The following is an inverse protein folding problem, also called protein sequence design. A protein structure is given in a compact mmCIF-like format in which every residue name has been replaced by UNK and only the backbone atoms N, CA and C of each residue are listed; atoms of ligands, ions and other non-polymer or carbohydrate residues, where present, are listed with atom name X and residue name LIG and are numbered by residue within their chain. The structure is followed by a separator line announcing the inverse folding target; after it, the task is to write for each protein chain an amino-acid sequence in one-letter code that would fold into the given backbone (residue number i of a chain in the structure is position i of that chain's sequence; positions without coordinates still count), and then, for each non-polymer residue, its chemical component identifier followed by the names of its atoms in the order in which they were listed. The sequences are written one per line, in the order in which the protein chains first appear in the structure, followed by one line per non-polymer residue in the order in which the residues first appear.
data_IF_828877253732
#
_entry.id   IF_828877253732
#
_cell.length_a   1.000
_cell.length_b   1.000
_cell.length_c   1.000
_cell.angle_alpha   90.00
_cell.angle_beta   90.00
_cell.angle_gamma   90.00
#
_symmetry.space_group_name_H-M   'P 1'
#
loop_
_entity.id
_entity.type
_entity.pdbx_description
1 polymer ?
#
# COMPACT_ATOMS: atom_id res chain seq x y z
N UNK A 1 64.66 22.22 -30.98
CA UNK A 1 63.87 23.44 -31.24
C UNK A 1 62.38 22.54 -31.46
N UNK A 2 61.83 22.44 -30.60
CA UNK A 2 60.45 22.08 -30.52
C UNK A 2 59.34 23.17 -31.02
N UNK A 3 58.56 22.65 -31.82
CA UNK A 3 57.40 23.20 -32.47
C UNK A 3 56.70 23.32 -31.39
N UNK A 4 56.22 24.67 -31.12
CA UNK A 4 55.68 25.04 -29.73
C UNK A 4 54.06 24.85 -30.92
N UNK A 5 53.04 23.29 -30.33
CA UNK A 5 51.82 23.40 -30.85
C UNK A 5 51.09 23.59 -29.77
N UNK A 6 49.88 24.24 -30.06
CA UNK A 6 48.58 24.37 -29.27
C UNK A 6 47.55 22.91 -29.75
N UNK A 7 46.85 22.15 -28.51
CA UNK A 7 46.05 21.00 -28.89
C UNK A 7 44.58 22.14 -28.11
N UNK A 8 44.26 22.26 -29.59
CA UNK A 8 42.30 22.80 -29.20
C UNK A 8 41.46 21.72 -29.06
N UNK A 9 41.20 21.51 -27.40
CA UNK A 9 39.84 20.15 -27.07
C UNK A 9 38.75 20.54 -27.39
N UNK A 10 38.47 21.79 -28.04
CA UNK A 10 36.80 22.46 -27.48
C UNK A 10 35.94 21.06 -28.41
N UNK A 11 36.27 20.83 -29.10
CA UNK A 11 35.30 19.48 -29.98
C UNK A 11 35.00 18.32 -28.94
N UNK A 12 36.28 18.15 -28.24
CA UNK A 12 36.45 16.58 -27.54
C UNK A 12 35.57 17.13 -25.88
N UNK A 13 36.01 18.41 -25.50
CA UNK A 13 34.89 18.80 -24.89
C UNK A 13 33.38 18.68 -24.46
N UNK A 14 33.06 19.46 -25.81
CA UNK A 14 31.61 19.57 -26.47
C UNK A 14 31.16 18.14 -26.31
N UNK A 15 31.81 17.02 -27.10
CA UNK A 15 31.27 15.49 -27.09
C UNK A 15 31.38 15.21 -25.81
N UNK A 16 32.09 15.07 -24.90
CA UNK A 16 32.10 14.64 -23.47
C UNK A 16 30.75 15.47 -23.17
N UNK A 17 30.68 16.01 -22.74
CA UNK A 17 29.84 17.30 -22.27
C UNK A 17 28.15 16.57 -23.05
N UNK A 18 27.60 16.66 -23.81
CA UNK A 18 27.53 15.66 -24.95
C UNK A 18 26.71 14.54 -24.03
N UNK A 19 27.88 13.68 -24.07
CA UNK A 19 27.93 12.19 -23.73
C UNK A 19 27.24 11.99 -22.17
N UNK A 20 27.43 13.00 -21.28
CA UNK A 20 27.38 13.26 -19.90
C UNK A 20 26.03 13.85 -19.98
N UNK A 21 25.63 14.45 -20.53
CA UNK A 21 24.19 15.02 -20.53
C UNK A 21 23.24 13.93 -20.96
N UNK A 22 23.60 13.04 -21.94
CA UNK A 22 22.64 11.59 -22.34
C UNK A 22 22.70 10.77 -21.35
N UNK A 23 23.56 10.29 -20.64
CA UNK A 23 24.12 9.22 -19.93
C UNK A 23 22.66 9.93 -18.54
N UNK A 24 23.21 11.06 -18.15
CA UNK A 24 22.68 11.97 -17.18
C UNK A 24 20.82 11.23 -17.33
N UNK A 25 20.79 12.03 -18.46
CA UNK A 25 19.04 11.67 -19.28
C UNK A 25 18.68 10.42 -18.99
N UNK A 26 19.63 9.37 -19.44
CA UNK A 26 19.08 7.72 -18.98
C UNK A 26 18.75 7.59 -17.68
N UNK A 27 19.73 7.87 -16.65
CA UNK A 27 19.82 7.67 -15.31
C UNK A 27 18.60 8.35 -14.90
N UNK A 28 18.22 9.80 -14.93
CA UNK A 28 16.80 10.47 -14.47
C UNK A 28 15.78 9.59 -15.22
N UNK A 29 15.60 9.11 -16.28
CA UNK A 29 14.54 8.37 -16.54
C UNK A 29 14.17 7.26 -15.86
N UNK A 30 15.36 6.17 -16.14
CA UNK A 30 15.49 5.24 -15.13
C UNK A 30 14.84 5.31 -13.78
N UNK A 31 15.36 5.90 -12.89
CA UNK A 31 15.05 6.54 -10.85
C UNK A 31 13.34 6.90 -11.42
N UNK A 32 13.24 7.60 -12.88
CA UNK A 32 11.77 8.37 -12.68
C UNK A 32 10.84 7.23 -13.09
N UNK A 33 10.86 6.14 -13.90
CA UNK A 33 10.15 4.95 -13.81
C UNK A 33 10.28 3.86 -13.13
N UNK A 34 11.43 3.89 -12.56
CA UNK A 34 11.92 2.45 -11.03
C UNK A 34 10.67 3.07 -10.04
N UNK A 35 11.34 4.60 -9.85
CA UNK A 35 10.01 4.98 -8.52
C UNK A 35 8.31 4.92 -9.00
N UNK A 36 8.62 5.30 -10.19
CA UNK A 36 6.52 5.19 -10.66
C UNK A 36 6.04 3.43 -10.45
N UNK A 37 6.76 2.58 -11.16
CA UNK A 37 6.56 1.69 -10.72
C UNK A 37 6.06 0.95 -9.69
N UNK A 38 7.39 1.49 -8.08
CA UNK A 38 6.97 0.84 -7.04
C UNK A 38 6.42 1.56 -6.27
N UNK A 39 6.04 2.86 -6.74
CA UNK A 39 4.66 3.78 -6.12
C UNK A 39 3.10 2.52 -6.39
N UNK A 40 2.70 2.41 -7.82
CA UNK A 40 2.10 2.28 -8.20
C UNK A 40 1.88 0.36 -7.68
N UNK A 41 2.92 -0.29 -7.52
CA UNK A 41 2.82 -1.57 -6.84
C UNK A 41 2.50 -1.49 -4.74
N UNK A 42 2.99 -0.31 -3.98
CA UNK A 42 2.37 -0.29 -3.01
C UNK A 42 1.07 0.21 -3.06
N UNK A 43 0.34 0.96 -4.01
CA UNK A 43 -0.83 1.37 -4.31
C UNK A 43 -1.88 -0.02 -4.34
N UNK A 44 -1.16 -0.45 -5.34
CA UNK A 44 -1.73 -1.71 -5.68
C UNK A 44 -1.85 -2.76 -4.74
N UNK A 45 -1.15 -2.64 -3.97
CA UNK A 45 -1.02 -3.74 -2.31
C UNK A 45 -1.95 -3.29 -1.16
N UNK A 46 -1.87 -2.03 -2.01
CA UNK A 46 -2.89 -1.23 -0.66
C UNK A 46 -4.50 -1.06 -0.79
N UNK A 47 -4.50 -1.28 -2.41
CA UNK A 47 -5.83 -0.83 -2.32
C UNK A 47 -6.67 -3.12 -2.36
N UNK A 48 -5.83 -3.86 -2.65
CA UNK A 48 -6.07 -5.48 -2.67
C UNK A 48 -6.55 -5.58 -0.81
N UNK A 49 -5.51 -4.81 0.05
CA UNK A 49 -5.84 -5.51 1.49
C UNK A 49 -6.78 -4.17 1.81
N UNK A 50 -7.22 -2.95 1.51
CA UNK A 50 -8.39 -2.49 1.78
C UNK A 50 -9.47 -3.23 1.28
N UNK A 51 -9.74 -3.44 0.15
CA UNK A 51 -11.30 -4.28 -0.47
C UNK A 51 -11.29 -5.48 -0.09
N UNK A 52 -10.05 -6.24 0.73
CA UNK A 52 -10.59 -7.39 1.16
C UNK A 52 -10.86 -6.65 3.18
N UNK A 53 -10.07 -6.12 3.46
CA UNK A 53 -11.08 -5.23 4.41
C UNK A 53 -12.43 -4.72 4.75
N UNK A 54 -12.98 -4.43 3.25
CA UNK A 54 -13.77 -4.08 3.73
C UNK A 54 -15.29 -4.98 2.82
N UNK A 55 -14.78 -5.91 2.67
CA UNK A 55 -16.05 -7.33 1.99
C UNK A 55 -16.74 -7.57 3.00
N UNK A 56 -18.03 -7.70 3.04
CA UNK A 56 -19.12 -8.44 3.31
C UNK A 56 -19.40 -9.66 4.19
N UNK A 57 -19.19 -9.73 5.66
CA UNK A 57 -19.19 -10.63 6.25
C UNK A 57 -20.48 -11.53 6.47
N UNK A 58 -20.89 -12.51 5.88
CA UNK A 58 -21.98 -13.13 6.06
C UNK A 58 -22.21 -14.30 6.93
N UNK A 59 -21.07 -15.61 7.51
CA UNK A 59 -21.15 -15.72 8.51
C UNK A 59 -19.62 -16.04 9.58
N UNK A 60 -19.78 -16.53 10.62
CA UNK A 60 -18.80 -16.80 11.67
C UNK A 60 -17.05 -17.16 11.06
N UNK A 61 -17.50 -18.17 9.89
CA UNK A 61 -15.84 -18.52 10.01
C UNK A 61 -15.46 -17.11 8.86
N UNK A 62 -15.66 -16.96 7.97
CA UNK A 62 -15.52 -15.22 7.35
C UNK A 62 -15.60 -14.32 8.43
N UNK A 63 -15.92 -14.38 9.46
CA UNK A 63 -15.29 -12.93 10.69
C UNK A 63 -14.06 -13.34 11.54
N UNK A 64 -14.14 -14.93 11.38
CA UNK A 64 -12.76 -15.41 11.98
C UNK A 64 -11.70 -14.99 11.39
N UNK A 65 -11.33 -15.38 9.67
CA UNK A 65 -10.95 -15.17 8.66
C UNK A 65 -10.36 -13.99 8.53
N UNK A 66 -11.29 -13.22 8.51
CA UNK A 66 -11.06 -11.22 8.09
C UNK A 66 -10.31 -10.95 9.11
N UNK A 67 -10.96 -11.04 10.65
CA UNK A 67 -9.86 -10.78 12.11
C UNK A 67 -8.52 -11.59 11.61
N UNK A 68 -8.20 -12.74 11.44
CA UNK A 68 -6.72 -13.13 10.91
C UNK A 68 -6.23 -12.08 9.77
N UNK A 69 -6.59 -12.20 8.92
CA UNK A 69 -6.43 -11.42 7.66
C UNK A 69 -5.78 -10.23 7.91
N UNK A 70 -7.00 -9.20 8.94
CA UNK A 70 -6.66 -7.58 9.72
C UNK A 70 -5.00 -7.91 10.54
N UNK A 71 -5.64 -8.75 10.96
CA UNK A 71 -3.80 -8.70 11.96
C UNK A 71 -2.43 -9.37 11.26
N UNK A 72 -2.74 -9.74 10.26
CA UNK A 72 -1.56 -10.38 9.53
C UNK A 72 -1.64 -9.19 8.89
N UNK A 73 -2.14 -8.46 8.23
CA UNK A 73 -2.29 -7.13 7.29
C UNK A 73 -0.74 -5.92 7.71
N UNK A 74 -1.20 -6.03 9.07
CA UNK A 74 -0.66 -5.16 10.02
C UNK A 74 1.02 -4.94 9.75
N UNK A 75 1.24 -6.37 9.42
CA UNK A 75 3.24 -6.60 8.97
C UNK A 75 3.10 -5.98 7.67
N UNK A 76 2.73 -6.17 6.83
CA UNK A 76 2.41 -6.36 5.19
C UNK A 76 2.11 -4.28 5.16
N UNK A 77 1.50 -4.14 5.86
CA UNK A 77 1.32 -2.32 6.07
C UNK A 77 2.79 -1.50 6.35
N UNK A 78 3.28 -1.69 7.55
CA UNK A 78 4.61 -1.32 8.00
C UNK A 78 5.56 -1.63 7.13
N UNK A 79 5.70 -2.65 6.55
CA UNK A 79 6.65 -2.76 5.20
C UNK A 79 6.27 -2.13 3.97
N UNK A 80 5.34 -1.72 4.06
CA UNK A 80 4.62 -1.04 2.10
C UNK A 80 5.38 0.78 3.05
N UNK A 81 4.94 0.89 4.36
CA UNK A 81 5.32 2.06 5.05
C UNK A 81 7.11 2.35 5.11
N UNK A 82 7.73 1.48 5.26
CA UNK A 82 8.99 1.59 5.34
C UNK A 82 9.91 1.20 3.90
N UNK A 83 9.01 0.38 2.89
CA UNK A 83 9.27 0.64 1.49
C UNK A 83 9.06 2.12 0.78
N UNK A 84 7.88 2.63 1.42
CA UNK A 84 7.74 4.51 0.83
C UNK A 84 8.78 5.32 1.33
N UNK A 85 8.85 5.05 2.96
CA UNK A 85 9.71 6.45 3.79
C UNK A 85 11.24 6.21 2.95
N UNK A 86 11.52 4.93 2.74
CA UNK A 86 13.03 4.56 2.87
C UNK A 86 13.57 4.50 1.16
N UNK A 87 13.00 4.26 0.65
CA UNK A 87 13.04 4.02 -1.16
C UNK A 87 12.72 4.60 -1.90
N UNK A 88 11.09 5.15 -1.77
CA UNK A 88 10.51 6.00 -2.82
C UNK A 88 10.82 7.46 -2.74
N UNK A 89 10.60 7.79 -0.99
CA UNK A 89 11.09 9.17 -0.60
C UNK A 89 12.54 9.81 -1.01
N UNK A 90 13.38 8.72 -0.81
CA UNK A 90 15.12 8.82 -1.39
C UNK A 90 14.77 9.11 -2.92
N UNK A 91 14.44 8.19 -4.00
CA UNK A 91 14.38 8.50 -5.06
C UNK A 91 13.60 9.78 -5.48
N UNK A 92 12.75 10.29 -4.76
CA UNK A 92 12.03 11.68 -4.97
C UNK A 92 12.81 12.82 -4.65
N UNK A 93 13.61 12.51 -3.72
CA UNK A 93 14.59 13.38 -3.15
C UNK A 93 15.74 13.51 -4.22
N UNK A 94 16.30 12.87 -4.94
CA UNK A 94 17.68 12.81 -5.51
C UNK A 94 16.91 13.15 -6.95
N UNK A 95 15.51 12.57 -7.26
CA UNK A 95 14.97 13.55 -8.63
C UNK A 95 14.91 15.26 -8.13
N UNK A 96 14.58 15.54 -7.13
CA UNK A 96 13.93 16.94 -6.65
C UNK A 96 15.35 17.92 -7.01
N UNK A 97 16.51 17.31 -6.24
CA UNK A 97 17.96 17.55 -6.07
C UNK A 97 18.48 17.90 -7.71
N UNK A 98 17.82 16.97 -8.48
CA UNK A 98 18.51 17.54 -9.70
C UNK A 98 17.93 18.21 -11.20
N UNK A 99 16.49 18.97 -9.84
CA UNK A 99 15.39 19.64 -10.66
C UNK A 99 14.45 18.88 -11.76
N UNK A 100 14.65 17.77 -11.95
CA UNK A 100 13.49 17.49 -12.22
C UNK A 100 11.63 17.86 -11.95
N UNK A 101 11.47 17.92 -13.37
CA UNK A 101 10.20 18.19 -13.36
C UNK A 101 8.68 17.33 -13.42
N UNK A 102 8.39 16.68 -12.48
CA UNK A 102 7.02 15.93 -12.15
C UNK A 102 6.24 16.11 -13.45
N UNK A 103 5.74 15.48 -14.07
CA UNK A 103 4.31 15.68 -14.63
C UNK A 103 3.00 16.20 -13.92
N UNK A 104 2.18 16.09 -14.66
CA UNK A 104 0.37 16.34 -13.69
C UNK A 104 0.43 15.22 -13.44
N UNK A 105 0.11 13.63 -14.09
CA UNK A 105 -0.07 12.73 -13.60
C UNK A 105 1.05 12.03 -12.82
N UNK A 106 2.34 12.20 -12.34
CA UNK A 106 3.13 11.92 -11.69
C UNK A 106 2.82 12.38 -10.14
N UNK A 107 2.55 13.86 -10.42
CA UNK A 107 1.95 14.47 -9.15
C UNK A 107 0.78 13.86 -8.48
N UNK A 108 0.22 13.29 -9.47
CA UNK A 108 -1.40 12.56 -9.18
C UNK A 108 -1.19 11.37 -8.05
N UNK A 109 -0.08 10.42 -8.80
CA UNK A 109 0.82 9.24 -8.49
C UNK A 109 1.30 9.39 -7.20
N UNK A 110 1.88 10.35 -6.96
CA UNK A 110 2.84 11.43 -5.46
C UNK A 110 1.76 11.29 -4.54
N UNK A 111 0.74 12.21 -4.96
CA UNK A 111 0.08 12.59 -4.05
C UNK A 111 -0.97 11.18 -3.42
N UNK A 112 -1.57 10.52 -4.28
CA UNK A 112 -2.59 9.59 -3.91
C UNK A 112 -1.10 8.03 -3.03
N UNK A 113 0.13 8.46 -3.50
CA UNK A 113 1.02 7.39 -2.77
C UNK A 113 1.62 7.93 -1.30
N UNK A 114 1.35 9.28 -1.23
CA UNK A 114 1.80 10.45 -0.17
C UNK A 114 0.23 9.98 0.87
N UNK A 115 -0.80 10.06 0.55
CA UNK A 115 -2.11 9.60 1.46
C UNK A 115 -2.16 8.66 2.17
N UNK A 116 -1.87 7.65 1.06
CA UNK A 116 -2.37 5.95 1.81
C UNK A 116 -2.03 5.41 2.99
N UNK A 117 -0.75 6.11 3.93
CA UNK A 117 -1.14 5.21 5.45
C UNK A 117 -1.48 5.96 5.60
N UNK A 118 -2.72 7.86 5.79
CA UNK A 118 -3.20 8.16 6.59
C UNK A 118 -5.06 7.48 6.10
N UNK A 119 -4.98 7.19 4.84
CA UNK A 119 -6.16 6.71 4.55
C UNK A 119 -6.13 5.24 4.96
N UNK A 120 -5.13 4.44 5.16
CA UNK A 120 -5.45 2.43 6.12
C UNK A 120 -5.79 2.88 7.29
N UNK A 121 -5.37 3.69 8.07
CA UNK A 121 -5.85 4.09 9.33
C UNK A 121 -7.26 3.94 9.65
N UNK A 122 -7.89 4.87 9.17
CA UNK A 122 -9.22 5.17 8.63
C UNK A 122 -10.00 3.50 7.92
N UNK A 123 -9.51 3.21 7.30
CA UNK A 123 -9.93 1.51 6.79
C UNK A 123 -9.96 0.68 8.14
N UNK A 124 -8.72 0.64 8.53
CA UNK A 124 -8.45 -0.54 9.38
C UNK A 124 -9.57 0.17 10.85
N UNK A 125 -9.37 1.24 11.23
CA UNK A 125 -11.02 1.98 12.35
C UNK A 125 -12.09 1.04 11.91
N UNK A 126 -12.66 1.23 10.42
CA UNK A 126 -14.01 0.46 10.28
C UNK A 126 -13.75 -0.19 10.39
N UNK A 127 -12.94 -1.02 9.90
CA UNK A 127 -12.62 -2.83 10.38
C UNK A 127 -12.81 -3.20 11.43
N UNK A 128 -12.55 -2.71 12.30
CA UNK A 128 -12.65 -3.29 13.69
C UNK A 128 -13.91 -2.54 13.93
N UNK A 129 -14.37 -1.71 13.78
CA UNK A 129 -15.32 -1.59 14.63
C UNK A 129 -17.04 -2.41 13.92
N UNK A 130 -16.57 -2.90 12.82
CA UNK A 130 -17.82 -3.59 12.24
C UNK A 130 -17.38 -5.08 12.41
N UNK A 131 -16.24 -5.26 12.19
CA UNK A 131 -16.05 -7.59 13.39
C UNK A 131 -16.43 -7.22 14.46
N UNK A 132 -16.32 -5.96 15.47
CA UNK A 132 -17.12 -6.06 16.94
C UNK A 132 -17.89 -5.91 16.75
N UNK A 133 -19.22 -5.25 15.62
CA UNK A 133 -20.34 -5.10 15.86
C UNK A 133 -21.19 -6.26 15.44
N UNK A 134 -20.75 -7.19 14.05
CA UNK A 134 -21.06 -8.27 13.93
C UNK A 134 -20.61 -9.70 14.71
N UNK A 135 -19.27 -9.39 15.20
CA UNK A 135 -19.30 -10.56 16.52
C UNK A 135 -20.30 -10.55 17.17
N UNK A 136 -20.64 -9.39 18.26
CA UNK A 136 -21.92 -9.29 18.58
C UNK A 136 -23.17 -9.61 18.37
N UNK A 137 -23.77 -9.15 17.61
CA UNK A 137 -25.01 -9.88 16.43
C UNK A 137 -24.68 -11.05 16.33
N UNK A 138 -23.93 -11.95 15.85
CA UNK A 138 -23.62 -13.35 16.46
C UNK A 138 -24.06 -14.33 17.53
N UNK A 139 -23.53 -13.09 18.62
CA UNK A 139 -22.95 -14.09 19.85
C UNK A 139 -24.88 -13.97 19.99
N UNK A 140 -25.61 -12.49 20.43
CA UNK A 140 -26.72 -12.52 20.60
C UNK A 140 -28.12 -13.42 19.86
N UNK A 141 -27.77 -13.81 18.19
CA UNK A 141 -28.43 -15.00 17.67
C UNK A 141 -28.16 -16.23 18.58
N UNK A 142 -26.56 -16.59 19.21
CA UNK A 142 -26.47 -18.05 18.94
C UNK A 142 -27.09 -17.88 20.69
N UNK A 143 -27.20 -16.37 21.53
CA UNK A 143 -27.29 -16.88 22.60
C UNK A 143 -29.40 -16.81 22.40
N UNK A 144 -30.46 -16.17 21.49
CA UNK A 144 -31.56 -17.00 21.33
C UNK A 144 -32.05 -18.46 20.53
N UNK A 145 -30.95 -18.90 19.64
CA UNK A 145 -30.83 -20.10 19.46
C UNK A 145 -30.84 -21.30 20.29
N UNK A 146 -29.88 -21.02 21.79
CA UNK A 146 -29.36 -21.65 22.58
C UNK A 146 -30.85 -21.58 23.52
N UNK A 147 -31.73 -20.58 23.82
CA UNK A 147 -32.81 -20.40 24.74
C UNK A 147 -33.60 -21.31 24.34
N UNK A 148 -33.95 -21.16 22.66
CA UNK A 148 -35.00 -21.45 22.10
C UNK A 148 -34.75 -23.14 21.80
N UNK A 149 -33.64 -23.82 22.14
CA UNK A 149 -33.66 -24.96 22.28
C UNK A 149 -33.78 -25.51 23.55
N UNK A 150 -33.21 -24.80 24.36
CA UNK A 150 -33.35 -25.16 26.13
C UNK A 150 -34.93 -25.31 26.27
N UNK A 151 -35.62 -24.65 25.98
CA UNK A 151 -37.37 -24.76 25.73
C UNK A 151 -37.68 -25.85 25.01
N UNK A 152 -37.09 -26.46 23.98
CA UNK A 152 -38.01 -27.23 23.14
C UNK A 152 -37.39 -28.20 24.18
N UNK A 153 -36.22 -28.57 24.31
CA UNK A 153 -35.44 -30.03 25.39
C UNK A 153 -36.59 -30.08 26.33
N UNK A 154 -36.90 -28.69 27.18
CA UNK A 154 -37.82 -29.08 28.37
C UNK A 154 -38.90 -29.36 28.01
N UNK A 155 -39.65 -28.97 26.99
CA UNK A 155 -40.93 -29.29 26.79
C UNK A 155 -41.29 -31.08 26.21
N UNK A 156 -40.43 -31.15 25.40
CA UNK A 156 -39.67 -32.91 24.79
C UNK A 156 -40.14 -33.57 26.25
N UNK A 157 -38.90 -33.09 27.09
CA UNK A 157 -39.01 -33.79 28.74
C UNK A 157 -40.15 -34.22 29.12
N UNK A 158 -41.16 -32.80 29.31
CA UNK A 158 -42.25 -33.00 30.05
C UNK A 158 -43.71 -34.06 28.91
N UNK A 159 -42.93 -34.10 27.65
CA UNK A 159 -44.13 -35.16 26.79
C UNK A 159 -43.65 -36.57 27.30
N UNK A 160 -42.29 -37.13 27.55
CA UNK A 160 -42.00 -38.14 28.10
C UNK A 160 -42.19 -38.85 29.26
N UNK A 161 -41.99 -37.92 30.10
CA UNK A 161 -42.40 -37.92 31.76
C UNK A 161 -44.18 -38.39 31.53
#
# INVERSE_FOLDING_TARGET
HYPMFEVRCVDLKDLLIRQCRFLHAQVMDAVVEENRNHMIAICQTYSDITNTMTSDITDSAELKNLQDFVNKSATTLSDLYDQYTTICVERIRFLLNHKHKFSRDDMSSLNTTFNWPTQIQGVLRRAYESLSSRKKELEELLEEDQRRLENDVAELNKRVE
#
